data_IF_056738856171
#
_entry.id   IF_056738856171
#
_cell.length_a   1.000
_cell.length_b   1.000
_cell.length_c   1.000
_cell.angle_alpha   90.00
_cell.angle_beta   90.00
_cell.angle_gamma   90.00
#
_symmetry.space_group_name_H-M   'P 1'
#
loop_
_entity.id
_entity.type
_entity.pdbx_description
1 polymer ?
#
# COMPACT_ATOMS: atom_id res chain seq x y z
N UNK A 1 20.85 -10.03 -5.83
CA UNK A 1 21.91 -10.18 -5.49
C UNK A 1 21.71 -10.85 -3.69
N UNK A 2 21.07 -9.45 -3.03
CA UNK A 2 21.04 -9.74 -1.55
C UNK A 2 20.76 -10.99 -0.72
N UNK A 3 19.53 -10.70 -1.29
CA UNK A 3 18.21 -11.99 -0.97
C UNK A 3 18.50 -13.57 -1.67
N UNK A 4 19.32 -13.15 -2.69
CA UNK A 4 19.78 -14.60 -3.60
C UNK A 4 18.20 -15.34 -4.33
N UNK A 5 17.62 -14.13 -4.56
CA UNK A 5 16.37 -14.93 -5.39
C UNK A 5 15.60 -13.50 -6.13
N UNK A 6 14.88 -14.10 -6.95
CA UNK A 6 14.03 -12.99 -7.49
C UNK A 6 12.90 -12.23 -6.56
N UNK A 7 12.68 -10.99 -6.77
CA UNK A 7 11.37 -10.39 -6.17
C UNK A 7 10.18 -10.21 -6.71
N UNK A 8 9.42 -10.80 -7.22
CA UNK A 8 7.86 -10.81 -7.68
C UNK A 8 6.80 -11.08 -7.02
N UNK A 9 5.55 -11.50 -7.56
CA UNK A 9 4.79 -11.93 -7.16
C UNK A 9 4.52 -12.23 -5.60
N UNK A 10 4.54 -13.60 -5.39
CA UNK A 10 4.83 -14.11 -4.05
C UNK A 10 5.40 -13.99 -3.30
N UNK A 11 6.60 -12.78 -3.60
CA UNK A 11 7.35 -12.60 -2.53
C UNK A 11 7.74 -11.20 -2.03
N UNK A 12 6.96 -10.28 -2.90
CA UNK A 12 7.19 -8.54 -2.81
C UNK A 12 6.88 -8.30 -2.05
N UNK A 13 5.47 -8.64 -0.89
CA UNK A 13 5.83 -8.04 0.61
C UNK A 13 6.33 -8.26 1.33
N UNK A 14 7.07 -9.83 1.52
CA UNK A 14 8.63 -10.09 2.07
C UNK A 14 9.29 -9.40 2.13
N UNK A 15 9.98 -8.67 0.71
CA UNK A 15 10.74 -8.10 0.74
C UNK A 15 10.61 -6.35 1.23
N UNK A 16 9.18 -5.86 0.84
CA UNK A 16 9.11 -4.80 1.79
C UNK A 16 9.21 -4.91 3.43
N UNK A 17 8.57 -5.82 3.64
CA UNK A 17 8.57 -6.15 5.32
C UNK A 17 10.35 -6.02 5.55
N UNK A 18 11.04 -7.09 4.62
CA UNK A 18 12.56 -6.92 5.13
C UNK A 18 13.33 -5.95 4.83
N UNK A 19 12.73 -4.71 3.82
CA UNK A 19 13.27 -3.43 4.02
C UNK A 19 13.30 -2.69 5.46
N UNK A 20 11.58 -2.84 5.85
CA UNK A 20 11.24 -1.67 6.73
C UNK A 20 11.84 -2.03 8.12
N UNK A 21 11.57 -3.76 8.17
CA UNK A 21 12.37 -4.13 9.69
C UNK A 21 14.60 -4.13 9.72
N UNK A 22 14.79 -4.20 8.45
CA UNK A 22 16.49 -3.58 8.70
C UNK A 22 16.79 -2.08 9.09
N UNK A 23 15.46 -1.21 8.33
CA UNK A 23 15.23 0.21 8.53
C UNK A 23 15.05 0.88 10.37
N UNK A 24 14.65 -0.30 10.46
CA UNK A 24 14.22 -0.74 12.00
C UNK A 24 15.02 -0.98 13.20
N UNK A 25 16.17 -1.76 12.57
CA UNK A 25 17.10 -2.17 13.02
C UNK A 25 18.03 -1.60 12.84
N UNK A 26 18.19 -0.99 11.98
CA UNK A 26 19.59 -0.10 12.28
C UNK A 26 19.12 1.42 12.89
N UNK A 27 17.63 1.79 13.13
CA UNK A 27 17.41 2.81 13.98
C UNK A 27 17.88 2.44 15.57
N UNK A 28 17.21 1.25 15.73
CA UNK A 28 17.54 0.24 16.97
C UNK A 28 19.06 0.60 17.62
N UNK A 29 19.87 0.13 16.49
CA UNK A 29 21.47 0.07 16.68
C UNK A 29 22.30 1.36 17.01
N UNK A 30 21.67 2.31 15.84
CA UNK A 30 22.07 3.68 16.44
C UNK A 30 21.70 4.51 17.34
N UNK A 31 20.56 4.34 17.58
CA UNK A 31 20.37 4.97 19.14
C UNK A 31 20.88 4.49 20.27
N UNK A 32 20.80 2.98 20.16
CA UNK A 32 21.39 2.13 21.59
C UNK A 32 23.45 2.49 21.51
N UNK A 33 23.53 2.49 20.30
CA UNK A 33 24.92 2.84 20.23
C UNK A 33 25.52 4.16 20.19
N UNK A 34 24.35 5.38 19.72
CA UNK A 34 24.50 6.94 20.32
C UNK A 34 24.61 7.24 21.87
N UNK A 35 23.83 6.11 22.69
CA UNK A 35 23.95 6.58 24.06
C UNK A 35 25.20 6.03 24.78
N UNK A 36 25.79 4.97 23.90
CA UNK A 36 27.13 4.51 24.80
C UNK A 36 28.38 5.95 23.73
N UNK A 37 27.79 6.51 22.97
CA UNK A 37 28.79 7.29 21.94
C UNK A 37 28.90 8.33 22.98
N UNK A 38 27.90 9.05 23.51
CA UNK A 38 27.98 9.71 24.72
C UNK A 38 28.38 9.84 26.02
N UNK A 39 28.46 9.19 26.94
CA UNK A 39 29.66 7.85 27.52
C UNK A 39 30.63 8.68 27.38
N UNK A 40 31.38 7.77 26.44
CA UNK A 40 32.64 7.87 26.00
C UNK A 40 33.25 9.76 25.48
N UNK A 41 32.27 10.09 25.07
CA UNK A 41 32.40 11.50 24.86
C UNK A 41 32.43 12.69 26.41
N UNK A 42 31.32 12.07 27.24
CA UNK A 42 31.71 12.90 28.66
C UNK A 42 32.28 12.12 29.39
N UNK A 43 33.49 11.31 28.81
CA UNK A 43 34.37 11.27 30.07
C UNK A 43 34.14 9.73 31.32
N UNK A 44 33.21 9.22 31.39
CA UNK A 44 32.19 7.68 31.96
C UNK A 44 32.81 6.84 31.81
N UNK A 45 33.74 6.49 30.84
CA UNK A 45 34.01 4.95 29.91
C UNK A 45 35.51 5.23 29.98
N UNK A 46 36.41 4.49 30.24
CA UNK A 46 38.24 4.12 29.95
C UNK A 46 37.81 4.12 28.47
N UNK A 47 38.76 4.67 27.81
CA UNK A 47 39.04 4.20 26.29
C UNK A 47 40.18 3.29 26.05
N UNK A 48 39.22 2.46 25.20
CA UNK A 48 39.64 1.07 24.76
C UNK A 48 39.37 0.56 23.30
N UNK A 49 39.33 -0.84 23.43
CA UNK A 49 39.22 -0.99 21.94
C UNK A 49 37.66 -1.23 21.59
N UNK A 50 36.94 -1.40 22.88
CA UNK A 50 34.96 -1.02 22.46
C UNK A 50 35.03 0.10 22.23
N UNK A 51 35.95 1.61 22.15
CA UNK A 51 35.59 2.68 21.49
C UNK A 51 35.22 2.75 20.48
N UNK A 52 36.19 2.09 19.07
CA UNK A 52 36.36 1.70 17.79
C UNK A 52 35.59 0.86 17.29
N UNK A 53 34.98 -0.27 18.27
CA UNK A 53 33.94 -0.85 17.79
C UNK A 53 32.41 -0.22 17.50
N UNK A 54 32.14 0.62 18.87
CA UNK A 54 30.91 1.29 18.96
C UNK A 54 30.73 2.23 17.70
N UNK A 55 31.71 3.51 17.55
CA UNK A 55 31.99 3.46 16.54
C UNK A 55 31.73 3.14 15.19
N UNK A 56 32.79 2.47 14.84
CA UNK A 56 32.41 1.72 13.53
C UNK A 56 31.01 1.03 12.93
N UNK A 57 30.42 0.43 14.74
CA UNK A 57 29.25 -0.04 14.62
C UNK A 57 27.77 1.13 14.09
N UNK A 58 28.21 2.62 14.64
CA UNK A 58 27.33 3.84 14.37
C UNK A 58 27.28 4.10 12.90
N UNK A 59 28.42 4.52 12.34
CA UNK A 59 29.08 4.60 11.25
C UNK A 59 28.37 3.28 10.16
N UNK A 60 28.37 2.13 10.15
CA UNK A 60 27.40 1.22 9.49
C UNK A 60 26.25 1.35 10.00
N UNK A 61 25.90 1.27 10.84
CA UNK A 61 24.47 1.42 10.93
C UNK A 61 23.90 2.51 10.44
N UNK A 62 24.37 3.51 10.45
CA UNK A 62 23.75 5.07 9.38
C UNK A 62 23.57 4.91 7.93
N UNK A 63 25.40 4.02 7.97
CA UNK A 63 25.48 3.85 5.87
C UNK A 63 24.03 3.57 5.64
N UNK A 64 23.71 1.71 6.32
CA UNK A 64 22.88 1.07 5.94
C UNK A 64 21.24 2.17 5.70
N UNK A 65 21.30 2.48 6.94
CA UNK A 65 19.90 3.13 6.97
C UNK A 65 19.51 4.33 5.95
N UNK A 66 20.78 5.18 5.34
CA UNK A 66 20.55 5.87 4.73
C UNK A 66 20.29 4.90 3.07
N UNK A 67 20.81 4.32 3.41
CA UNK A 67 20.57 3.41 1.77
C UNK A 67 19.48 2.80 1.90
N UNK A 68 18.75 1.90 3.02
CA UNK A 68 17.91 1.27 3.00
C UNK A 68 16.02 2.55 2.93
N UNK A 69 16.73 3.89 3.26
CA UNK A 69 15.58 4.31 3.51
C UNK A 69 15.30 5.09 1.81
N UNK A 70 16.17 5.11 1.18
CA UNK A 70 15.74 5.21 -0.68
C UNK A 70 15.26 4.16 -1.23
N UNK A 71 15.66 3.21 -0.93
CA UNK A 71 15.17 2.20 -1.45
C UNK A 71 14.12 1.57 -0.74
N UNK A 72 13.62 2.13 0.15
CA UNK A 72 11.96 1.62 0.81
C UNK A 72 11.48 2.78 0.17
N UNK A 73 12.21 4.33 0.31
CA UNK A 73 10.87 4.94 -0.40
C UNK A 73 10.57 4.79 -1.41
N UNK A 74 11.63 4.36 -2.26
CA UNK A 74 11.40 4.34 -3.85
C UNK A 74 10.47 3.03 -4.19
N UNK A 75 10.09 1.96 -3.12
CA UNK A 75 9.55 0.85 -3.48
C UNK A 75 7.92 1.36 -3.18
N UNK A 76 7.82 1.96 -1.71
CA UNK A 76 6.58 2.60 -1.16
C UNK A 76 5.87 3.45 -2.10
N UNK A 77 6.26 4.04 -3.48
CA UNK A 77 6.06 4.95 -4.11
C UNK A 77 5.91 4.09 -5.26
N UNK A 78 6.62 3.10 -5.80
CA UNK A 78 6.11 2.00 -6.59
C UNK A 78 4.55 1.23 -6.11
N UNK A 79 4.54 0.65 -5.02
CA UNK A 79 3.33 0.19 -4.41
C UNK A 79 2.13 1.02 -4.39
N UNK A 80 2.13 2.20 -4.30
CA UNK A 80 1.19 3.21 -3.83
C UNK A 80 0.48 3.49 -5.57
N UNK A 81 1.49 3.60 -6.60
CA UNK A 81 1.09 3.52 -7.96
C UNK A 81 0.88 1.93 -8.97
N UNK A 82 1.09 1.20 -7.92
CA UNK A 82 1.13 -0.29 -8.54
C UNK A 82 1.89 -0.29 -9.23
N UNK A 83 3.30 -0.58 -9.55
CA UNK A 83 4.07 -0.30 -10.82
C UNK A 83 4.96 -1.36 -10.10
N UNK A 84 5.69 -2.71 -10.92
CA UNK A 84 6.54 -3.02 -10.83
C UNK A 84 8.52 -2.08 -11.22
N UNK A 85 9.68 -2.39 -10.50
CA UNK A 85 10.31 -1.62 -10.95
C UNK A 85 11.07 -1.56 -12.70
N UNK A 86 10.58 -3.15 -13.17
CA UNK A 86 10.96 -3.23 -14.68
C UNK A 86 9.77 -1.77 -15.02
N UNK A 87 8.25 -2.20 -15.01
CA UNK A 87 7.64 -1.11 -15.01
C UNK A 87 7.79 0.54 -15.07
N UNK A 88 7.91 0.60 -13.72
CA UNK A 88 9.02 2.17 -13.68
C UNK A 88 9.92 2.81 -14.65
N UNK A 89 10.91 1.87 -15.20
CA UNK A 89 11.90 1.92 -16.46
C UNK A 89 11.28 2.16 -17.77
N UNK A 90 10.24 0.81 -17.64
CA UNK A 90 9.43 0.93 -19.15
C UNK A 90 8.14 0.59 -19.19
N UNK A 91 7.71 1.60 -19.85
CA UNK A 91 5.92 1.55 -19.56
C UNK A 91 5.40 0.26 -20.30
N UNK A 92 4.80 -0.08 -19.70
CA UNK A 92 3.76 -1.32 -20.19
C UNK A 92 2.78 -0.82 -21.44
N UNK A 93 2.95 -1.94 -22.44
CA UNK A 93 1.97 -1.48 -24.02
C UNK A 93 0.94 -2.25 -23.52
N UNK A 94 0.01 -1.25 -23.59
CA UNK A 94 -1.81 -1.83 -23.69
C UNK A 94 -2.38 -1.63 -25.27
N UNK A 95 -3.65 -2.09 -25.70
CA UNK A 95 -4.22 -1.80 -26.37
C UNK A 95 -4.38 -0.75 -27.27
N UNK A 96 -4.43 0.37 -25.98
CA UNK A 96 -4.47 2.16 -26.66
C UNK A 96 -2.78 2.60 -26.03
N UNK A 97 -1.78 1.74 -26.54
CA UNK A 97 -0.50 2.43 -26.29
C UNK A 97 0.46 2.25 -25.05
N UNK A 98 0.90 2.54 -25.12
CA UNK A 98 1.97 2.71 -23.25
C UNK A 98 1.33 3.48 -22.36
N UNK A 99 1.13 2.92 -21.48
CA UNK A 99 0.51 3.44 -20.14
C UNK A 99 1.26 3.19 -18.79
N UNK A 100 1.97 4.16 -18.12
CA UNK A 100 2.30 3.93 -16.93
C UNK A 100 1.41 3.71 -15.87
N UNK A 101 -0.12 3.84 -16.09
CA UNK A 101 -0.73 3.75 -14.89
C UNK A 101 -1.68 2.50 -15.40
N UNK A 102 -1.35 1.91 -16.41
CA UNK A 102 -2.59 0.85 -16.88
C UNK A 102 -3.16 -0.28 -15.45
N UNK A 103 -2.51 -0.56 -14.49
CA UNK A 103 -2.59 -1.43 -13.13
C UNK A 103 -2.88 -0.35 -12.49
N UNK A 104 -2.60 1.14 -12.03
CA UNK A 104 -3.06 1.82 -10.69
C UNK A 104 -4.84 1.67 -10.92
N UNK A 105 -4.88 1.27 -10.22
CA UNK A 105 -6.62 1.09 -9.42
C UNK A 105 -6.61 1.76 -8.41
N UNK A 106 -5.92 2.73 -7.58
CA UNK A 106 -6.21 4.04 -6.63
C UNK A 106 -5.25 3.15 -5.24
N UNK A 107 -4.62 4.19 -4.47
CA UNK A 107 -3.57 3.67 -3.66
C UNK A 107 -4.05 2.87 -3.06
N UNK A 108 -5.30 2.70 -2.24
CA UNK A 108 -5.98 2.09 -1.20
C UNK A 108 -6.06 0.73 -1.75
N UNK A 109 -6.02 0.50 -2.58
CA UNK A 109 -6.44 -0.87 -3.59
C UNK A 109 -4.97 -1.35 -4.18
N UNK A 110 -4.21 -0.32 -4.36
CA UNK A 110 -2.88 -1.05 -5.03
C UNK A 110 -2.12 -1.51 -3.70
N UNK A 111 -2.04 -0.64 -2.37
CA UNK A 111 -1.43 -1.63 -1.34
C UNK A 111 -2.53 -2.93 -0.95
N UNK A 112 -3.77 -2.84 -1.06
CA UNK A 112 -4.63 -4.47 -0.40
C UNK A 112 -4.23 -5.26 -1.51
N UNK A 113 -3.62 -5.09 -2.67
CA UNK A 113 -3.08 -6.02 -3.73
C UNK A 113 -1.94 -6.62 -2.74
N UNK A 114 -0.94 -5.83 -2.48
CA UNK A 114 0.30 -6.33 -2.05
C UNK A 114 0.05 -6.83 -0.71
N UNK A 115 -0.90 -6.26 0.29
CA UNK A 115 -0.67 -6.66 1.57
C UNK A 115 -2.22 -7.39 2.32
N UNK A 116 -2.86 -7.57 1.35
CA UNK A 116 -3.96 -8.00 1.85
C UNK A 116 -5.32 -7.24 2.85
N UNK A 117 -6.29 -7.52 2.79
CA UNK A 117 -7.51 -6.86 3.53
C UNK A 117 -7.37 -6.48 4.85
N UNK A 118 -6.80 -8.00 5.18
CA UNK A 118 -6.27 -7.78 7.45
C UNK A 118 -5.11 -7.03 7.08
N UNK A 119 -5.06 -5.92 7.83
CA UNK A 119 -4.38 -4.95 8.59
C UNK A 119 -3.65 -5.81 9.65
N UNK A 120 -3.88 -6.63 10.61
CA UNK A 120 -3.61 -7.31 11.65
C UNK A 120 -1.97 -7.46 10.75
N UNK A 121 -2.19 -8.66 9.79
CA UNK A 121 -1.47 -9.36 9.12
C UNK A 121 -0.77 -8.39 7.85
N UNK A 122 -0.88 -7.13 8.07
CA UNK A 122 0.12 -6.38 6.91
C UNK A 122 1.32 -6.37 7.54
N UNK A 123 1.62 -6.55 8.93
CA UNK A 123 3.10 -6.06 9.46
C UNK A 123 3.90 -7.71 9.82
N UNK A 124 3.22 -8.89 9.82
CA UNK A 124 3.50 -10.12 9.59
C UNK A 124 3.63 -10.42 7.93
N UNK A 125 5.20 -11.11 7.86
CA UNK A 125 5.72 -11.80 6.96
C UNK A 125 4.99 -13.62 6.74
N UNK A 126 3.46 -13.42 6.53
CA UNK A 126 2.65 -14.07 6.15
C UNK A 126 2.25 -13.72 4.54
N UNK A 127 2.02 -14.72 3.53
CA UNK A 127 1.45 -14.69 2.34
C UNK A 127 -0.28 -13.90 2.98
N UNK A 128 -0.47 -12.46 2.07
CA UNK A 128 -1.59 -12.19 2.30
C UNK A 128 -1.86 -11.68 0.73
N UNK A 129 -1.42 -11.26 -0.63
CA UNK A 129 -1.27 -10.21 -1.45
C UNK A 129 -2.56 -11.52 -2.02
N UNK A 130 -3.18 -10.49 -2.77
CA UNK A 130 -4.30 -10.58 -4.18
C UNK A 130 -3.98 -11.33 -5.22
N UNK A 131 -5.14 -11.81 -5.72
CA UNK A 131 -4.82 -12.18 -6.95
C UNK A 131 -3.97 -13.18 -7.11
N UNK A 132 -3.35 -13.79 -8.25
CA UNK A 132 -3.38 -15.00 -9.29
C UNK A 132 -1.78 -14.59 -9.53
N UNK A 133 -1.48 -13.91 -9.53
CA UNK A 133 -0.08 -13.23 -9.99
C UNK A 133 0.01 -13.07 -11.81
N UNK A 134 -1.15 -13.71 -12.63
CA UNK A 134 -1.53 -13.90 -13.84
C UNK A 134 -2.18 -12.80 -14.53
N UNK A 135 -3.25 -12.63 -13.66
CA UNK A 135 -4.22 -11.37 -13.76
C UNK A 135 -4.16 -10.39 -13.06
N UNK A 136 -4.02 -8.94 -13.34
CA UNK A 136 -3.92 -7.45 -12.59
C UNK A 136 -5.32 -6.86 -13.01
N UNK A 137 -6.18 -6.00 -11.89
CA UNK A 137 -6.78 -5.55 -12.42
C UNK A 137 -6.28 -4.03 -13.07
N UNK A 138 -7.02 -4.03 -14.41
CA UNK A 138 -6.63 -2.99 -15.21
C UNK A 138 -7.85 -1.35 -14.60
N UNK A 139 -6.97 -0.13 -14.85
CA UNK A 139 -7.28 0.88 -14.56
C UNK A 139 -8.75 1.26 -15.65
N UNK A 140 -8.75 0.24 -17.16
CA UNK A 140 -9.87 0.75 -18.20
C UNK A 140 -11.24 0.16 -17.91
N UNK A 141 -10.66 -1.17 -16.96
CA UNK A 141 -12.09 -1.51 -16.66
C UNK A 141 -13.09 -0.96 -15.85
N UNK A 142 -12.22 -0.28 -15.05
CA UNK A 142 -12.43 0.29 -13.34
C UNK A 142 -13.94 1.71 -14.23
N UNK A 143 -13.29 2.43 -15.38
CA UNK A 143 -13.84 3.26 -16.04
C UNK A 143 -15.24 2.92 -16.61
N UNK A 144 -14.90 1.29 -17.17
CA UNK A 144 -16.43 0.84 -18.18
C UNK A 144 -17.36 0.29 -16.60
N UNK A 145 -16.77 -0.08 -15.68
CA UNK A 145 -17.48 -0.37 -14.42
C UNK A 145 -18.11 1.11 -14.01
N UNK A 146 -18.28 2.48 -14.55
CA UNK A 146 -18.52 3.34 -14.06
C UNK A 146 -20.00 3.48 -15.50
N UNK A 147 -20.58 2.52 -15.66
CA UNK A 147 -21.46 2.67 -16.53
C UNK A 147 -22.63 3.15 -15.73
N UNK A 148 -23.54 4.48 -16.11
CA UNK A 148 -24.20 5.38 -15.25
C UNK A 148 -25.96 4.27 -15.13
N UNK A 149 -25.44 3.32 -16.24
CA UNK A 149 -26.37 2.80 -15.97
C UNK A 149 -26.56 1.67 -15.20
N UNK A 150 -25.44 1.20 -14.53
CA UNK A 150 -25.56 -0.24 -13.54
C UNK A 150 -24.96 0.56 -11.90
N UNK A 151 -24.52 1.87 -11.63
CA UNK A 151 -24.60 2.58 -10.57
C UNK A 151 -26.10 2.38 -9.58
N UNK A 152 -27.04 2.77 -10.31
CA UNK A 152 -28.37 1.96 -9.17
C UNK A 152 -28.43 0.70 -8.86
N UNK A 153 -27.47 -0.24 -9.32
CA UNK A 153 -27.54 -2.12 -9.04
C UNK A 153 -27.66 -1.88 -7.43
N UNK A 154 -26.13 -1.33 -6.49
CA UNK A 154 -26.01 -1.05 -5.81
C UNK A 154 -26.52 -0.34 -4.94
N UNK A 155 -27.29 0.90 -5.06
CA UNK A 155 -28.43 0.86 -4.85
C UNK A 155 -29.78 0.05 -4.22
N UNK A 156 -30.35 -0.63 -4.83
CA UNK A 156 -31.30 -1.76 -4.95
C UNK A 156 -30.63 -3.02 -3.52
N UNK A 157 -29.57 -3.70 -3.63
CA UNK A 157 -29.11 -4.03 -2.34
C UNK A 157 -28.89 -3.52 -1.42
N UNK A 158 -28.90 -2.34 -1.07
CA UNK A 158 -29.12 -2.01 0.49
C UNK A 158 -30.46 -1.39 0.46
N UNK A 159 -31.44 -1.37 0.12
CA UNK A 159 -32.95 -1.20 0.28
C UNK A 159 -33.34 -1.93 0.18
N UNK A 160 -33.39 -3.72 0.24
CA UNK A 160 -33.77 -4.90 0.48
C UNK A 160 -33.89 -5.52 1.70
N UNK A 161 -33.05 -5.08 2.68
CA UNK A 161 -33.16 -5.44 3.88
C UNK A 161 -33.92 -4.87 5.57
N UNK A 162 -34.60 -3.52 4.40
CA UNK A 162 -35.19 -3.46 5.89
C UNK A 162 -36.46 -3.31 5.95
N UNK A 163 -36.97 -4.27 6.57
CA UNK A 163 -38.66 -4.47 6.58
C UNK A 163 -39.31 -4.14 7.72
N UNK A 164 -40.42 -3.92 7.09
CA UNK A 164 -41.26 -3.95 8.16
C UNK A 164 -42.44 -2.48 9.13
N UNK A 165 -43.56 -2.24 8.35
CA UNK A 165 -44.76 -1.79 9.47
C UNK A 165 -45.04 -0.60 9.42
N UNK A 166 -46.17 -0.03 9.81
CA UNK A 166 -46.94 1.16 9.71
C UNK A 166 -47.41 2.08 8.31
N UNK A 167 -48.78 2.47 8.13
CA UNK A 167 -49.69 2.34 8.55
C UNK A 167 -50.89 3.60 8.37
N UNK A 168 -51.83 3.20 7.43
CA UNK A 168 -52.97 4.11 7.17
C UNK A 168 -53.19 5.55 6.88
N UNK A 169 -53.81 5.63 5.95
CA UNK A 169 -55.01 7.02 6.10
C UNK A 169 -55.37 7.96 4.81
N UNK A 170 -56.31 8.26 4.49
CA UNK A 170 -56.81 9.67 3.79
C UNK A 170 -57.19 10.15 1.99
N UNK A 171 -56.91 9.77 1.27
CA UNK A 171 -58.49 10.39 0.77
C UNK A 171 -58.02 12.32 -0.31
N UNK A 172 -58.34 12.32 -1.29
CA UNK A 172 -59.08 12.78 -1.53
C UNK A 172 -59.09 13.19 -3.03
N UNK A 173 -60.23 12.91 -4.27
CA UNK A 173 -60.39 13.58 -5.77
C UNK A 173 -60.54 14.91 -5.77
N UNK A 174 -60.28 15.50 -6.96
CA UNK A 174 -60.59 15.92 -8.02
C UNK A 174 -60.02 16.22 -9.56
N UNK A 175 -61.24 16.11 -10.48
CA UNK A 175 -60.47 16.68 -12.11
C UNK A 175 -61.21 17.88 -12.08
N UNK A 176 -60.53 18.32 -13.07
CA UNK A 176 -60.88 19.22 -14.14
C UNK A 176 -59.84 20.03 -14.78
N UNK A 177 -59.76 19.22 -15.95
CA UNK A 177 -60.68 19.87 -17.10
C UNK A 177 -59.71 21.12 -17.93
N UNK A 178 -60.17 20.76 -19.30
CA UNK A 178 -59.87 21.25 -20.30
C UNK A 178 -59.32 22.81 -20.27
N UNK A 179 -58.45 23.62 -21.17
CA UNK A 179 -58.85 24.43 -22.16
C UNK A 179 -57.28 25.03 -23.31
N UNK A 180 -57.87 25.06 -24.66
CA UNK A 180 -56.66 25.35 -25.42
C UNK A 180 -56.58 27.04 -25.71
N UNK A 181 -55.62 27.18 -25.62
CA UNK A 181 -55.17 28.10 -26.72
C UNK A 181 -53.82 28.07 -27.44
#
# INVERSE_FOLDING_TARGET
>A
PWVNNCVGFSNYKFFLLFLAYSMLYCIYIASTVFQYFLKFWVGDLSDGPAKFHILFLMFVALMFFVSLMFLFGYHCWLVAKNRSTLEAFSAPVFVNGPDRNGFNVGIRKNLLQVFGEDKRMWLVPVFTGQGNGHYFPLRSQNSESHNPLLANEDLWEEESDDGSEEGSLGESITQTEESVE
#
